data_IF_033538839587
#
_entry.id   IF_033538839587
#
_cell.length_a   1.000
_cell.length_b   1.000
_cell.length_c   1.000
_cell.angle_alpha   90.00
_cell.angle_beta   90.00
_cell.angle_gamma   90.00
#
_symmetry.space_group_name_H-M   'P 1'
#
loop_
_entity.id
_entity.type
_entity.pdbx_description
1 polymer ?
#
# COMPACT_ATOMS: atom_id res chain seq x y z
N UNK A 1 12.85 5.04 10.33
CA UNK A 1 11.55 4.25 10.62
C UNK A 1 10.16 5.40 10.12
N UNK A 2 9.58 4.98 9.18
CA UNK A 2 8.26 6.28 9.38
C UNK A 2 6.95 5.86 10.49
N UNK A 3 6.42 7.12 10.76
CA UNK A 3 5.34 6.78 11.91
C UNK A 3 4.20 7.35 11.69
N UNK A 4 3.03 6.68 11.15
CA UNK A 4 1.83 7.25 10.45
C UNK A 4 0.88 7.26 10.97
N UNK A 5 -0.37 8.31 11.01
CA UNK A 5 -1.37 8.17 11.58
C UNK A 5 -2.54 7.09 10.14
N UNK A 6 -3.39 6.31 11.08
CA UNK A 6 -4.11 5.34 10.09
C UNK A 6 -5.42 5.39 10.98
N UNK A 7 -6.14 4.98 10.06
CA UNK A 7 -7.44 4.18 10.80
C UNK A 7 -7.65 2.67 10.17
N UNK A 8 -7.75 1.91 11.47
CA UNK A 8 -7.58 0.55 11.46
C UNK A 8 -8.83 -0.33 12.39
N UNK A 9 -8.79 -1.21 11.69
CA UNK A 9 -10.21 -2.10 12.39
C UNK A 9 -9.01 -3.34 12.62
N UNK A 10 -10.37 -3.98 14.29
CA UNK A 10 -9.26 -5.70 14.56
C UNK A 10 -10.16 -6.72 14.44
N UNK A 11 -11.20 -6.51 13.03
CA UNK A 11 -11.80 -7.82 13.14
C UNK A 11 -13.25 -7.62 12.00
N UNK A 12 -13.68 -8.60 11.87
CA UNK A 12 -14.99 -8.32 10.84
C UNK A 12 -15.93 -7.79 11.04
N UNK A 13 -16.24 -7.40 12.86
CA UNK A 13 -17.87 -6.83 13.01
C UNK A 13 -17.55 -6.05 14.20
N UNK A 14 -16.30 -5.16 13.76
CA UNK A 14 -15.81 -3.97 14.68
C UNK A 14 -15.31 -2.52 13.87
N UNK A 15 -15.69 -1.66 14.88
CA UNK A 15 -15.41 -0.50 14.05
C UNK A 15 -14.04 0.19 14.13
N UNK A 16 -13.91 1.03 12.92
CA UNK A 16 -12.77 1.56 12.43
C UNK A 16 -12.43 2.40 13.69
N UNK A 17 -11.06 2.44 14.07
CA UNK A 17 -10.23 3.54 15.36
C UNK A 17 -9.16 4.11 14.47
N UNK A 18 -8.68 5.21 15.37
CA UNK A 18 -7.54 5.50 15.53
C UNK A 18 -6.27 4.80 15.87
N UNK A 19 -5.44 5.52 14.80
CA UNK A 19 -4.31 3.86 15.09
C UNK A 19 -2.46 4.54 14.77
N UNK A 20 -1.26 3.92 14.88
CA UNK A 20 -0.36 4.32 14.53
C UNK A 20 0.15 3.12 13.85
N UNK A 21 0.93 3.32 12.73
CA UNK A 21 1.38 1.97 12.13
C UNK A 21 3.02 2.54 11.70
N UNK A 22 3.54 1.60 11.76
CA UNK A 22 5.18 1.38 11.49
C UNK A 22 5.60 1.29 10.25
N UNK A 23 6.09 2.49 9.03
CA UNK A 23 6.53 1.50 7.98
C UNK A 23 8.31 2.39 8.04
N UNK A 24 8.77 1.24 7.49
CA UNK A 24 10.35 0.67 7.05
C UNK A 24 10.89 2.57 6.67
N UNK A 25 12.10 2.55 6.84
CA UNK A 25 12.44 3.69 6.16
C UNK A 25 12.59 3.75 4.68
N UNK A 26 12.93 4.74 3.75
CA UNK A 26 13.16 4.83 2.22
C UNK A 26 14.02 3.96 2.04
N UNK A 27 13.60 3.23 0.83
CA UNK A 27 14.97 2.14 -0.16
C UNK A 27 15.28 3.08 -1.34
N UNK A 28 16.19 2.58 -1.87
CA UNK A 28 16.75 3.27 -3.03
C UNK A 28 16.05 4.03 -3.74
N UNK A 29 14.70 3.02 -4.25
CA UNK A 29 13.73 3.62 -5.50
C UNK A 29 12.16 4.04 -4.55
N UNK A 30 12.21 4.28 -3.72
CA UNK A 30 11.00 4.48 -2.85
C UNK A 30 10.76 5.84 -2.73
N UNK A 31 9.33 6.21 -2.56
CA UNK A 31 8.80 7.64 -2.80
C UNK A 31 8.28 7.68 -1.34
N UNK A 32 8.31 8.83 -0.63
CA UNK A 32 7.72 9.03 0.78
C UNK A 32 6.42 9.63 0.50
N UNK A 33 5.11 9.95 0.80
CA UNK A 33 3.86 10.43 0.14
C UNK A 33 3.07 10.49 1.17
N UNK A 34 3.03 11.96 1.52
CA UNK A 34 1.75 12.32 2.42
C UNK A 34 0.45 12.32 1.88
N UNK A 35 -0.18 11.46 2.29
CA UNK A 35 -1.63 11.04 1.57
C UNK A 35 -2.70 12.78 1.93
N UNK A 36 -3.10 13.27 1.09
CA UNK A 36 -4.09 13.96 1.21
C UNK A 36 -5.67 13.51 0.96
N UNK A 37 -6.11 12.76 0.31
CA UNK A 37 -6.97 12.03 -0.20
C UNK A 37 -6.99 10.40 -0.28
N UNK A 38 -8.08 9.79 0.38
CA UNK A 38 -8.39 8.38 0.59
C UNK A 38 -9.77 7.80 -0.26
N UNK A 39 -9.60 7.44 -1.11
CA UNK A 39 -11.00 7.01 -1.23
C UNK A 39 -11.54 5.57 -1.02
N UNK A 40 -12.56 4.99 -0.60
CA UNK A 40 -13.11 4.08 -0.26
C UNK A 40 -14.33 3.29 -1.08
N UNK A 41 -13.55 2.08 -1.19
CA UNK A 41 -14.06 1.42 -2.32
C UNK A 41 -14.76 0.10 -1.60
N UNK A 42 -15.50 -0.80 -2.61
CA UNK A 42 -16.27 -1.65 -1.82
C UNK A 42 -15.33 -3.13 -1.16
N UNK A 43 -14.22 -3.25 -2.00
CA UNK A 43 -13.43 -3.69 -2.05
C UNK A 43 -12.40 -3.67 -0.21
N UNK A 44 -12.42 -2.82 0.28
CA UNK A 44 -11.57 -2.06 1.32
C UNK A 44 -12.87 -2.74 2.63
N UNK A 45 -13.92 -2.81 2.08
CA UNK A 45 -15.44 -3.30 3.21
C UNK A 45 -15.28 -5.03 2.68
N UNK A 46 -14.92 -5.16 1.29
CA UNK A 46 -15.12 -7.11 1.53
C UNK A 46 -13.88 -7.73 2.48
N UNK A 47 -12.66 -7.00 2.28
CA UNK A 47 -11.55 -6.84 3.23
C UNK A 47 -11.95 -7.09 4.57
N UNK A 48 -12.18 -6.05 5.07
CA UNK A 48 -12.26 -5.56 6.17
C UNK A 48 -13.37 -6.59 6.79
N UNK A 49 -14.17 -6.69 6.42
CA UNK A 49 -15.17 -8.09 7.01
C UNK A 49 -14.66 -9.67 6.47
N UNK A 50 -13.82 -9.88 6.22
CA UNK A 50 -12.96 -11.55 5.87
C UNK A 50 -14.14 -12.03 5.10
N UNK A 51 -14.88 -11.45 4.28
CA UNK A 51 -15.80 -11.56 3.26
C UNK A 51 -15.25 -12.63 1.59
N UNK A 52 -13.52 -12.30 1.86
CA UNK A 52 -12.62 -13.10 0.87
C UNK A 52 -11.53 -14.22 1.56
N UNK A 53 -11.68 -13.97 2.48
CA UNK A 53 -11.55 -15.28 3.45
C UNK A 53 -10.42 -14.30 4.75
N UNK A 54 -9.16 -15.81 5.26
CA UNK A 54 -8.67 -14.90 6.36
C UNK A 54 -8.13 -13.67 6.30
N UNK A 55 -7.77 -12.96 7.22
CA UNK A 55 -7.74 -11.59 6.95
C UNK A 55 -6.56 -11.11 8.60
N UNK A 56 -5.46 -10.89 8.34
CA UNK A 56 -4.69 -10.53 9.48
C UNK A 56 -5.03 -9.16 10.15
N UNK A 57 -5.26 -8.89 11.25
CA UNK A 57 -5.50 -7.57 12.05
C UNK A 57 -4.88 -7.47 12.95
N UNK A 58 -4.21 -6.15 13.28
CA UNK A 58 -5.19 -5.22 13.09
C UNK A 58 -5.18 -4.96 11.27
N UNK A 59 -5.61 -4.08 10.70
CA UNK A 59 -5.90 -3.98 8.81
C UNK A 59 -6.17 -2.38 8.96
N UNK A 60 -5.43 -2.09 7.95
CA UNK A 60 -5.58 -0.57 7.05
C UNK A 60 -5.61 -0.86 6.01
N UNK A 61 -7.26 -0.69 5.39
CA UNK A 61 -7.04 -0.61 4.11
C UNK A 61 -7.24 0.86 3.57
N UNK A 62 -7.62 0.63 1.77
CA UNK A 62 -7.53 2.21 1.51
C UNK A 62 -6.83 1.65 0.22
N UNK A 63 -7.15 1.49 -1.02
CA UNK A 63 -5.72 1.69 -1.85
C UNK A 63 -6.35 2.52 -3.48
N UNK A 64 -6.99 3.71 -2.96
CA UNK A 64 -7.78 4.34 -3.75
C UNK A 64 -6.91 6.05 -3.17
N UNK A 65 -5.40 6.44 -3.34
CA UNK A 65 -4.58 7.38 -2.65
C UNK A 65 -4.16 8.46 -3.80
N UNK A 66 -4.18 9.52 -3.14
CA UNK A 66 -3.84 10.51 -3.71
C UNK A 66 -3.13 11.90 -2.82
N UNK A 67 -1.78 11.87 -3.24
CA UNK A 67 -0.89 12.55 -2.42
C UNK A 67 -0.01 13.69 -2.65
N UNK A 68 0.97 14.13 -1.89
CA UNK A 68 2.27 14.52 -2.66
C UNK A 68 3.32 14.31 -1.84
N UNK A 69 4.06 13.87 -3.05
CA UNK A 69 5.73 13.57 -2.41
C UNK A 69 6.07 14.30 -1.80
N UNK A 70 7.13 13.84 -0.58
CA UNK A 70 7.62 14.43 0.96
C UNK A 70 8.59 14.41 0.69
N UNK A 71 9.33 13.05 0.84
CA UNK A 71 10.64 12.22 0.58
C UNK A 71 10.93 11.52 -0.99
N UNK A 72 12.15 11.61 -1.46
CA UNK A 72 12.48 10.33 -1.95
C UNK A 72 13.70 9.71 -1.83
N UNK A 73 13.67 8.31 -2.33
CA UNK A 73 15.11 7.39 -2.22
C UNK A 73 16.64 7.56 -3.50
N UNK A 74 17.58 7.71 -2.98
CA UNK A 74 18.76 8.56 -3.56
C UNK A 74 18.47 7.82 -5.11
N UNK A 75 17.90 7.14 -5.60
CA UNK A 75 17.68 6.58 -6.84
C UNK A 75 16.45 6.42 -7.78
N UNK A 76 15.38 6.92 -7.07
CA UNK A 76 14.53 8.25 -7.83
C UNK A 76 14.92 9.12 -8.65
N UNK A 77 14.18 8.25 -9.90
CA UNK A 77 14.67 9.62 -11.39
C UNK A 77 12.98 10.00 -11.73
N UNK A 78 12.42 9.41 -11.51
CA UNK A 78 10.30 9.69 -11.90
C UNK A 78 9.50 10.63 -11.25
N UNK A 79 9.87 10.71 -9.76
CA UNK A 79 9.47 11.77 -9.24
C UNK A 79 10.11 12.62 -8.09
N UNK A 80 10.27 13.82 -8.35
CA UNK A 80 10.61 14.69 -6.98
C UNK A 80 9.34 15.26 -5.51
N UNK A 81 10.49 15.73 -4.85
CA UNK A 81 9.32 16.66 -4.02
C UNK A 81 8.52 17.41 -4.12
N UNK A 82 6.97 17.53 -3.66
CA UNK A 82 5.92 18.57 -4.15
C UNK A 82 5.17 18.04 -5.29
N UNK A 83 5.57 16.69 -6.17
CA UNK A 83 4.89 15.86 -7.13
C UNK A 83 3.82 15.86 -6.49
N UNK A 84 2.21 15.84 -7.27
CA UNK A 84 1.46 14.96 -6.86
C UNK A 84 1.29 13.53 -7.58
N UNK A 85 0.81 12.74 -6.77
CA UNK A 85 0.84 11.22 -7.32
C UNK A 85 -0.50 10.24 -6.73
N UNK A 86 -0.16 9.19 -7.40
CA UNK A 86 -1.76 8.67 -6.87
C UNK A 86 -0.73 6.89 -6.41
N UNK A 87 -1.57 6.31 -5.37
CA UNK A 87 -0.99 4.84 -5.59
C UNK A 87 -2.68 4.01 -5.33
N UNK A 88 -2.72 3.30 -6.69
CA UNK A 88 -3.74 2.42 -7.05
C UNK A 88 -4.03 0.88 -5.73
N UNK A 89 -4.46 -0.53 -6.46
CA UNK A 89 -4.39 -1.61 -5.64
C UNK A 89 -2.95 -1.91 -5.03
N UNK A 90 -2.13 -1.74 -5.76
CA UNK A 90 -0.78 -2.65 -5.35
C UNK A 90 0.23 -1.65 -5.18
N UNK A 91 1.27 -2.30 -4.88
CA UNK A 91 2.40 -0.94 -4.17
C UNK A 91 3.98 -2.11 -4.71
N UNK A 92 3.89 -3.34 -5.21
CA UNK A 92 5.14 -3.92 -5.64
C UNK A 92 5.34 -5.00 -6.49
N UNK A 93 5.89 -5.58 -7.29
CA UNK A 93 5.68 -6.76 -8.34
C UNK A 93 7.34 -7.25 -8.14
N UNK A 94 7.44 -8.27 -9.29
CA UNK A 94 9.10 -8.79 -9.33
C UNK A 94 9.68 -8.23 -10.45
N UNK A 95 8.60 -7.18 -11.14
CA UNK A 95 9.50 -6.30 -12.38
C UNK A 95 10.21 -7.23 -13.69
N UNK A 96 10.40 -8.72 -13.63
CA UNK A 96 10.92 -9.61 -14.20
C UNK A 96 10.26 -10.44 -15.04
N UNK A 97 8.66 -10.97 -14.72
CA UNK A 97 8.37 -12.45 -15.35
C UNK A 97 7.61 -11.66 -16.52
N UNK A 98 6.89 -12.38 -17.57
CA UNK A 98 6.33 -11.60 -18.82
C UNK A 98 5.34 -10.49 -18.44
N UNK A 99 4.50 -11.04 -17.47
CA UNK A 99 3.68 -9.95 -17.22
C UNK A 99 3.69 -8.52 -16.67
N UNK A 100 5.05 -8.30 -15.82
CA UNK A 100 5.60 -7.05 -15.45
C UNK A 100 6.35 -6.31 -16.64
N UNK A 101 7.16 -7.33 -17.54
CA UNK A 101 7.53 -6.72 -19.00
C UNK A 101 6.73 -5.77 -19.74
N UNK A 102 5.59 -6.55 -19.85
CA UNK A 102 4.40 -6.05 -20.54
C UNK A 102 3.64 -4.89 -19.89
N UNK A 103 3.79 -4.60 -18.19
CA UNK A 103 2.83 -3.70 -17.74
C UNK A 103 1.76 -4.05 -17.43
N UNK A 104 0.97 -5.01 -17.16
CA UNK A 104 0.52 -5.98 -16.48
C UNK A 104 1.05 -6.60 -15.06
N UNK A 105 1.50 -5.88 -14.32
CA UNK A 105 2.28 -6.29 -13.11
C UNK A 105 0.73 -7.02 -12.24
N UNK A 106 -0.50 -6.79 -12.34
CA UNK A 106 -1.32 -7.30 -11.20
C UNK A 106 -1.40 -9.20 -11.91
N UNK A 107 -0.93 -9.09 -12.94
CA UNK A 107 -0.69 -10.48 -13.29
C UNK A 107 0.37 -11.27 -12.86
N UNK A 108 1.22 -10.75 -11.96
CA UNK A 108 2.78 -11.13 -11.88
C UNK A 108 2.62 -12.74 -11.59
N UNK A 109 3.47 -13.30 -11.99
CA UNK A 109 4.16 -14.95 -11.44
C UNK A 109 4.36 -15.17 -10.45
N UNK A 110 5.06 -14.11 -9.63
CA UNK A 110 5.88 -14.12 -8.60
C UNK A 110 4.92 -13.80 -7.36
N UNK A 111 3.59 -13.48 -7.69
CA UNK A 111 2.83 -12.39 -7.08
C UNK A 111 3.28 -10.63 -6.72
N UNK A 112 1.83 -10.40 -6.99
CA UNK A 112 2.37 -8.68 -6.96
C UNK A 112 1.77 -8.67 -5.38
N UNK A 113 2.41 -7.49 -4.78
CA UNK A 113 2.41 -6.90 -3.62
C UNK A 113 0.84 -6.50 -3.49
N UNK A 114 -0.14 -6.24 -3.08
CA UNK A 114 -1.41 -5.30 -2.99
C UNK A 114 -1.17 -4.25 -1.43
N UNK A 115 -2.01 -3.08 -1.88
CA UNK A 115 -1.85 -1.79 -1.33
C UNK A 115 -2.06 -2.24 0.37
N UNK A 116 -2.75 -2.96 0.92
CA UNK A 116 -3.10 -3.30 2.11
C UNK A 116 -3.68 -5.19 2.31
N UNK A 117 -3.31 -5.60 3.21
CA UNK A 117 -3.60 -7.20 3.39
C UNK A 117 -3.07 -7.89 2.95
N UNK A 118 -1.92 -8.03 2.34
CA UNK A 118 -0.40 -8.09 2.14
C UNK A 118 0.94 -8.27 2.92
N UNK A 119 1.65 -8.73 2.00
CA UNK A 119 3.11 -8.81 2.72
C UNK A 119 3.76 -8.56 1.57
N UNK A 120 5.05 -7.40 1.91
CA UNK A 120 5.89 -7.18 1.19
C UNK A 120 7.30 -8.03 1.18
N UNK A 121 8.03 -7.68 -0.12
CA UNK A 121 9.36 -8.15 -0.20
C UNK A 121 10.03 -8.13 1.16
N UNK A 122 10.16 -7.49 1.98
CA UNK A 122 10.92 -7.46 3.09
C UNK A 122 10.79 -8.45 4.24
N UNK A 123 9.07 -8.97 4.21
CA UNK A 123 8.00 -9.77 5.35
C UNK A 123 7.55 -8.73 6.15
N UNK A 124 7.08 -7.26 5.89
CA UNK A 124 6.26 -6.18 7.02
C UNK A 124 4.85 -6.32 5.96
N UNK A 125 3.83 -6.55 7.13
CA UNK A 125 2.49 -6.11 6.19
C UNK A 125 2.16 -4.60 5.85
N UNK A 126 1.49 -4.90 4.15
CA UNK A 126 1.32 -4.30 3.65
C UNK A 126 -0.16 -3.53 4.38
#
# INVERSE_FOLDING_TARGET
MVIAKARAIDGPNKSFHAAEIKRRDLDLHDVLIEIKYAGICHSDIHTAHGEWGAVNFPLVPGHEIAGIVTDVGPEVTKYKVGDRVGVGCMVDSCADCEYCHKGEEQFCLNGHVPTYAGVDKYGEPT
#
